data_IF_596626331237
#
_entry.id   IF_596626331237
#
_cell.length_a   1.000
_cell.length_b   1.000
_cell.length_c   1.000
_cell.angle_alpha   90.00
_cell.angle_beta   90.00
_cell.angle_gamma   90.00
#
_symmetry.space_group_name_H-M   'P 1'
#
loop_
_entity.id
_entity.type
_entity.pdbx_description
1 polymer ?
#
# COMPACT_ATOMS: atom_id res chain seq x y z
N UNK A 1 11.52 -1.05 6.28
CA UNK A 1 10.69 -1.26 5.46
C UNK A 1 9.66 -2.02 6.01
N UNK A 2 9.25 -3.05 6.99
CA UNK A 2 8.19 -3.00 7.72
C UNK A 2 7.24 -2.59 8.41
N UNK A 3 7.92 -1.56 8.80
CA UNK A 3 6.86 -0.65 9.27
C UNK A 3 6.16 0.64 8.68
N UNK A 4 7.34 0.66 7.35
CA UNK A 4 6.58 1.19 6.47
C UNK A 4 5.22 0.70 5.56
N UNK A 5 5.57 -0.45 4.98
CA UNK A 5 4.25 -0.95 4.84
C UNK A 5 3.45 -1.24 6.02
N UNK A 6 3.54 -1.81 7.26
CA UNK A 6 2.25 -1.97 8.27
C UNK A 6 1.51 -0.45 8.11
N UNK A 7 1.96 0.50 8.38
CA UNK A 7 1.76 1.85 7.58
C UNK A 7 1.01 2.56 7.29
N UNK A 8 0.86 1.95 5.44
CA UNK A 8 0.52 2.45 4.67
C UNK A 8 -1.07 2.15 4.88
N UNK A 9 -2.12 3.39 4.70
CA UNK A 9 -3.07 3.36 4.80
C UNK A 9 -3.96 3.01 3.41
N UNK A 10 -5.41 2.46 2.94
CA UNK A 10 -5.53 2.85 1.63
C UNK A 10 -7.24 3.43 2.51
N UNK A 11 -7.24 4.45 1.72
CA UNK A 11 -8.97 5.38 2.00
C UNK A 11 -9.74 5.10 0.61
N UNK A 12 -10.75 4.73 0.59
CA UNK A 12 -11.86 4.09 -0.62
C UNK A 12 -12.52 5.13 -0.68
N UNK A 13 -13.07 5.60 -1.95
CA UNK A 13 -13.77 6.60 -2.44
C UNK A 13 -15.48 6.49 -1.51
N UNK A 14 -15.87 7.36 -1.61
CA UNK A 14 -17.16 7.37 -1.28
C UNK A 14 -18.48 6.57 -1.90
N UNK A 15 -17.94 7.18 -2.84
CA UNK A 15 -19.00 6.17 -4.02
C UNK A 15 -18.35 5.33 -4.90
N UNK A 16 -18.81 3.99 -3.86
CA UNK A 16 -17.81 2.78 -4.55
C UNK A 16 -18.84 2.55 -5.54
N UNK A 17 -18.54 2.06 -6.82
CA UNK A 17 -18.94 1.48 -8.19
C UNK A 17 -19.52 0.53 -8.29
N UNK A 18 -20.35 -0.36 -8.54
CA UNK A 18 -21.08 -1.75 -8.26
C UNK A 18 -19.68 -2.88 -8.78
N UNK A 19 -18.79 -2.57 -9.75
CA UNK A 19 -18.30 -3.70 -9.88
C UNK A 19 -16.73 -4.44 -9.43
N UNK A 20 -16.68 -3.57 -7.82
CA UNK A 20 -15.38 -4.45 -7.43
C UNK A 20 -15.50 -4.11 -5.94
N UNK A 21 -16.39 -4.06 -5.59
CA UNK A 21 -16.54 -3.91 -4.11
C UNK A 21 -17.26 -5.09 -3.26
N UNK A 22 -15.87 -5.51 -2.52
CA UNK A 22 -16.34 -6.37 -1.21
C UNK A 22 -16.65 -5.62 -0.33
N UNK A 23 -18.04 -5.54 0.19
CA UNK A 23 -18.34 -4.35 1.12
C UNK A 23 -17.97 -4.51 2.38
N UNK A 24 -17.30 -5.76 2.93
CA UNK A 24 -17.29 -5.92 4.10
C UNK A 24 -15.73 -5.59 4.87
N UNK A 25 -14.81 -4.75 3.87
CA UNK A 25 -13.59 -4.18 3.91
C UNK A 25 -13.50 -2.75 3.89
N UNK A 26 -13.68 -2.23 5.62
CA UNK A 26 -13.75 -0.55 5.86
C UNK A 26 -13.30 0.23 4.95
N UNK A 27 -13.76 1.04 4.74
CA UNK A 27 -13.39 2.10 3.95
C UNK A 27 -12.05 2.59 4.07
N UNK A 28 -11.32 2.44 5.36
CA UNK A 28 -10.35 3.21 5.97
C UNK A 28 -9.45 2.28 5.97
N UNK A 29 -8.37 1.27 5.36
CA UNK A 29 -7.80 0.21 5.90
C UNK A 29 -6.26 0.10 5.95
N UNK A 30 -5.57 -1.04 6.11
CA UNK A 30 -3.98 -1.00 5.75
C UNK A 30 -3.85 -1.81 4.45
N UNK A 31 -3.06 -1.17 3.50
CA UNK A 31 -3.12 -1.40 2.38
C UNK A 31 -2.34 -2.91 2.06
N UNK A 32 -2.12 -3.34 3.26
CA UNK A 32 -0.77 -4.62 3.43
C UNK A 32 -1.55 -5.62 4.56
N UNK A 33 -1.84 -6.73 4.63
CA UNK A 33 -1.80 -7.60 5.63
C UNK A 33 -0.38 -7.77 5.95
N UNK A 34 -0.59 -8.92 7.22
CA UNK A 34 0.51 -9.38 7.71
C UNK A 34 1.49 -9.87 6.81
N UNK A 35 0.52 -11.11 6.17
CA UNK A 35 1.32 -12.25 5.43
C UNK A 35 2.55 -11.42 4.11
N UNK A 36 1.61 -10.15 3.77
CA UNK A 36 2.24 -9.54 2.74
C UNK A 36 3.37 -8.81 3.00
N UNK A 37 3.13 -8.29 4.27
CA UNK A 37 4.57 -7.29 4.99
C UNK A 37 5.28 -8.15 5.16
N UNK A 38 5.43 -9.30 5.52
CA UNK A 38 6.25 -10.17 6.24
C UNK A 38 7.12 -11.15 4.32
N UNK A 39 5.91 -11.04 3.60
CA UNK A 39 6.81 -11.46 2.39
C UNK A 39 8.05 -10.11 1.97
N UNK A 40 7.10 -9.11 1.41
CA UNK A 40 7.48 -8.01 0.79
C UNK A 40 8.51 -7.31 1.48
N UNK A 41 8.27 -6.94 2.44
CA UNK A 41 9.27 -5.80 3.47
C UNK A 41 10.63 -6.50 3.26
N UNK A 42 11.14 -7.38 3.45
CA UNK A 42 12.79 -8.19 3.86
C UNK A 42 13.42 -8.15 1.50
N UNK A 43 12.33 -8.24 1.05
CA UNK A 43 12.66 -8.63 -0.51
C UNK A 43 12.66 -6.89 -1.12
N UNK A 44 11.61 -6.05 -0.56
CA UNK A 44 12.14 -4.50 -0.92
C UNK A 44 13.45 -3.85 -0.19
N UNK A 45 13.88 -4.20 0.66
CA UNK A 45 14.80 -3.68 1.87
C UNK A 45 15.82 -3.94 1.17
N UNK A 46 15.95 -5.36 0.78
CA UNK A 46 17.00 -5.92 -0.06
C UNK A 46 17.25 -5.10 -1.36
N UNK A 47 16.10 -4.93 -1.91
CA UNK A 47 16.14 -4.41 -3.67
C UNK A 47 16.55 -2.77 -3.49
N UNK A 48 15.96 -2.31 -2.68
CA UNK A 48 16.44 -0.65 -2.54
C UNK A 48 17.75 -0.28 -1.63
N UNK A 49 18.47 -1.46 -0.73
CA UNK A 49 19.69 -1.77 -0.55
C UNK A 49 21.14 -1.45 -2.02
N UNK A 50 20.26 -2.29 -3.13
CA UNK A 50 21.27 -2.49 -4.04
C UNK A 50 20.86 -1.33 -5.01
N UNK A 51 19.32 -0.57 -4.85
CA UNK A 51 19.58 0.18 -5.53
C UNK A 51 19.97 1.99 -5.58
N UNK A 52 20.25 2.60 -6.34
CA UNK A 52 20.97 4.02 -6.28
C UNK A 52 19.76 4.80 -6.21
N UNK A 53 20.28 5.72 -6.32
CA UNK A 53 19.02 6.92 -5.81
C UNK A 53 18.29 7.34 -6.79
N UNK A 54 18.72 7.06 -8.57
CA UNK A 54 17.48 7.02 -9.34
C UNK A 54 17.33 6.09 -9.79
N UNK A 55 17.77 4.77 -9.54
CA UNK A 55 16.60 3.88 -9.56
C UNK A 55 15.31 3.50 -8.65
N UNK A 56 14.08 2.62 -9.23
CA UNK A 56 12.76 2.34 -8.75
C UNK A 56 12.86 0.83 -8.98
N UNK A 57 12.78 0.72 -7.36
CA UNK A 57 12.31 -0.83 -6.80
C UNK A 57 10.90 -0.75 -7.36
N UNK A 58 10.44 -2.11 -8.36
CA UNK A 58 9.00 -2.14 -8.21
C UNK A 58 8.72 -3.41 -7.54
N UNK A 59 7.54 -3.63 -7.37
CA UNK A 59 6.66 -4.75 -7.15
C UNK A 59 5.60 -5.44 -7.40
N UNK A 60 5.45 -6.26 -7.70
CA UNK A 60 3.68 -7.21 -8.11
C UNK A 60 3.80 -8.17 -7.51
N UNK A 61 2.60 -8.40 -6.67
CA UNK A 61 2.11 -9.35 -5.93
C UNK A 61 0.46 -9.58 -6.68
N UNK A 62 0.94 -10.60 -6.90
CA UNK A 62 -0.90 -11.48 -7.26
C UNK A 62 -1.41 -12.54 -6.56
N UNK A 63 -2.87 -12.47 -6.04
CA UNK A 63 -3.59 -13.47 -5.69
C UNK A 63 -4.45 -14.09 -6.19
N UNK A 64 -4.56 -15.25 -6.38
CA UNK A 64 -5.86 -16.07 -7.43
C UNK A 64 -7.39 -15.61 -6.58
N UNK A 65 -8.09 -15.22 -7.52
CA UNK A 65 -9.14 -14.84 -7.17
C UNK A 65 -10.24 -16.40 -7.62
N UNK A 66 -10.12 -16.70 -8.89
CA UNK A 66 -10.57 -17.68 -9.33
C UNK A 66 -9.86 -18.44 -10.10
N UNK A 67 -10.01 -19.17 -11.14
CA UNK A 67 -9.17 -19.74 -12.25
C UNK A 67 -9.13 -19.62 -13.36
N UNK A 68 -9.76 -17.76 -13.49
CA UNK A 68 -9.46 -17.14 -14.72
C UNK A 68 -9.17 -15.47 -14.28
N UNK A 69 -9.11 -15.45 -12.96
CA UNK A 69 -9.37 -13.85 -12.85
C UNK A 69 -8.15 -13.89 -11.26
N UNK A 70 -7.50 -12.95 -11.25
CA UNK A 70 -6.44 -12.90 -9.73
C UNK A 70 -6.37 -11.04 -9.53
N UNK A 71 -6.32 -10.84 -8.40
CA UNK A 71 -6.09 -9.43 -7.91
C UNK A 71 -5.17 -9.03 -7.31
N UNK A 72 -4.11 -8.12 -8.01
CA UNK A 72 -3.32 -7.50 -8.56
C UNK A 72 -2.68 -6.33 -7.32
N UNK A 73 -1.92 -6.19 -6.62
CA UNK A 73 -1.16 -5.27 -5.78
C UNK A 73 0.04 -4.80 -6.20
N UNK A 74 0.38 -3.90 -6.92
CA UNK A 74 1.74 -3.61 -7.64
C UNK A 74 1.78 -1.97 -7.31
N UNK A 75 3.33 -1.60 -7.65
CA UNK A 75 3.93 -0.13 -7.46
C UNK A 75 5.54 -0.24 -7.67
N UNK A 76 5.76 0.50 -6.62
CA UNK A 76 7.52 1.38 -6.38
C UNK A 76 7.31 1.98 -5.53
N UNK A 77 8.84 1.95 -5.30
CA UNK A 77 9.50 2.48 -4.08
C UNK A 77 11.41 2.75 -4.85
N UNK A 78 11.32 3.95 -4.07
CA UNK A 78 12.57 4.54 -4.35
C UNK A 78 13.03 5.32 -3.17
N UNK A 79 14.32 6.25 -3.07
CA UNK A 79 14.75 6.58 -1.98
C UNK A 79 15.28 8.21 -2.23
N UNK A 80 14.66 9.38 -1.78
CA UNK A 80 14.97 10.86 -1.74
C UNK A 80 15.58 11.28 -0.87
N UNK A 81 17.02 11.18 -0.53
CA UNK A 81 17.76 11.41 0.48
C UNK A 81 17.54 10.49 1.66
N UNK A 82 16.74 11.19 3.12
CA UNK A 82 16.06 10.00 3.45
C UNK A 82 14.99 9.61 4.02
N UNK A 83 13.92 10.53 2.44
CA UNK A 83 12.49 10.28 2.35
C UNK A 83 12.39 8.85 1.37
N UNK A 84 11.68 8.20 1.71
CA UNK A 84 11.40 6.62 0.84
C UNK A 84 9.92 7.02 0.01
N UNK A 85 9.77 7.21 -0.85
CA UNK A 85 8.68 7.19 -1.98
C UNK A 85 8.25 6.45 -2.00
N UNK A 86 6.79 5.89 -1.92
CA UNK A 86 6.34 4.49 -2.08
C UNK A 86 5.10 5.13 -3.17
N UNK A 87 4.59 4.20 -4.39
CA UNK A 87 3.85 4.78 -5.48
C UNK A 87 2.72 3.20 -5.28
N UNK A 88 1.98 3.00 -4.95
CA UNK A 88 0.62 2.40 -5.14
C UNK A 88 -0.14 2.74 -6.51
N UNK A 89 0.78 1.66 -7.98
CA UNK A 89 -0.27 1.98 -9.03
C UNK A 89 -1.21 0.95 -9.01
N UNK A 90 -1.26 -0.05 -8.50
CA UNK A 90 -3.04 -1.02 -8.34
C UNK A 90 -2.89 -1.92 -7.39
N UNK A 91 -3.41 -1.48 -6.63
CA UNK A 91 -4.54 -2.00 -5.40
C UNK A 91 -5.13 -2.29 -5.68
N UNK A 92 -5.63 -3.87 -5.13
CA UNK A 92 -6.40 -5.09 -5.34
C UNK A 92 -7.16 -4.89 -6.40
N UNK A 93 -6.26 -4.84 -7.56
CA UNK A 93 -7.13 -4.50 -9.17
C UNK A 93 -7.45 -6.08 -9.60
N UNK A 94 -8.06 -6.05 -9.97
CA UNK A 94 -8.44 -7.49 -10.81
C UNK A 94 -7.85 -7.50 -12.23
N UNK A 95 -7.31 -8.69 -12.29
CA UNK A 95 -6.83 -9.06 -13.56
C UNK A 95 -6.95 -10.08 -14.55
N UNK A 96 -6.71 -10.15 -15.44
CA UNK A 96 -7.19 -12.16 -15.94
C UNK A 96 -6.06 -12.82 -15.98
N UNK A 97 -6.18 -13.98 -15.34
CA UNK A 97 -5.00 -15.11 -15.20
C UNK A 97 -4.89 -15.59 -16.94
N UNK A 98 -3.30 -14.83 -17.39
CA UNK A 98 -2.90 -15.12 -18.85
C UNK A 98 -2.27 -16.29 -18.51
N UNK A 99 -2.83 -17.14 -18.07
CA UNK A 99 -2.44 -18.53 -18.85
C UNK A 99 -2.30 -19.24 -20.29
N UNK A 100 -3.49 -18.58 -21.07
CA UNK A 100 -3.85 -18.63 -22.34
C UNK A 100 -3.05 -18.43 -23.49
N UNK A 101 -1.84 -18.85 -23.93
CA UNK A 101 -1.03 -18.17 -24.95
C UNK A 101 -1.93 -18.20 -26.00
N UNK A 102 -2.39 -17.23 -26.51
CA UNK A 102 -3.57 -17.34 -27.83
C UNK A 102 -4.10 -16.29 -28.18
N UNK A 103 -4.43 -15.64 -27.61
CA UNK A 103 -5.35 -14.00 -27.79
C UNK A 103 -4.63 -13.01 -27.97
N UNK A 104 -4.71 -12.36 -28.40
CA UNK A 104 -4.07 -11.56 -28.83
C UNK A 104 -3.93 -9.94 -28.12
N UNK A 105 -4.15 -10.09 -27.03
CA UNK A 105 -3.90 -8.94 -26.34
C UNK A 105 -2.90 -9.80 -24.58
N UNK A 106 -1.98 -9.99 -25.46
CA UNK A 106 -0.53 -10.73 -24.17
C UNK A 106 0.50 -9.92 -23.78
N UNK A 107 -0.13 -8.74 -23.19
CA UNK A 107 0.82 -7.81 -22.29
C UNK A 107 0.90 -8.25 -21.01
N UNK A 108 1.92 -9.11 -20.40
CA UNK A 108 1.79 -9.53 -19.22
C UNK A 108 2.41 -8.43 -18.13
N UNK A 109 1.27 -8.44 -17.62
CA UNK A 109 0.89 -7.19 -16.50
C UNK A 109 2.44 -7.25 -15.33
N UNK A 110 2.94 -8.16 -15.29
CA UNK A 110 4.52 -8.14 -14.53
C UNK A 110 5.22 -7.39 -15.46
N UNK A 111 5.24 -7.40 -16.69
CA UNK A 111 6.01 -5.91 -17.03
C UNK A 111 5.79 -4.81 -16.72
N UNK A 112 5.03 -4.21 -16.81
CA UNK A 112 4.61 -3.17 -16.08
C UNK A 112 4.10 -2.59 -15.33
N UNK A 113 4.19 -3.37 -13.54
CA UNK A 113 3.87 -3.06 -12.49
C UNK A 113 3.90 -1.77 -12.15
N UNK A 114 4.07 -0.41 -12.82
CA UNK A 114 3.78 0.99 -12.58
C UNK A 114 2.49 1.25 -13.81
N UNK A 115 2.32 0.35 -14.45
CA UNK A 115 0.89 1.11 -15.27
C UNK A 115 0.08 0.58 -14.29
N UNK A 116 -1.02 1.45 -14.09
CA UNK A 116 -2.40 1.30 -14.17
C UNK A 116 -3.43 0.03 -14.48
N UNK A 117 -3.85 -1.06 -14.44
CA UNK A 117 -4.77 -1.48 -14.50
C UNK A 117 -6.43 -1.40 -15.18
N UNK A 118 -6.38 -0.51 -13.82
CA UNK A 118 -8.00 0.23 -13.98
C UNK A 118 -7.93 1.39 -13.36
N UNK A 119 -8.93 2.39 -13.82
CA UNK A 119 -8.97 3.76 -13.07
C UNK A 119 -9.31 3.28 -11.41
N UNK A 120 -8.23 3.97 -10.73
CA UNK A 120 -8.41 3.72 -9.03
C UNK A 120 -8.09 5.06 -8.51
N UNK A 121 -9.40 5.39 -7.38
CA UNK A 121 -9.70 6.47 -6.86
C UNK A 121 -9.44 6.75 -5.33
N UNK A 122 -9.26 5.26 -4.92
CA UNK A 122 -8.51 4.88 -3.44
C UNK A 122 -7.18 6.24 -3.11
N UNK A 123 -7.23 7.08 -2.27
CA UNK A 123 -5.77 7.78 -1.37
C UNK A 123 -5.25 6.99 -0.52
N UNK A 124 -3.94 7.56 -0.62
CA UNK A 124 -3.45 7.20 0.09
C UNK A 124 -2.78 7.86 1.75
N UNK A 125 -3.04 7.34 2.79
CA UNK A 125 -2.59 7.67 4.08
C UNK A 125 -1.47 6.86 4.76
N UNK A 126 -0.84 7.23 6.00
CA UNK A 126 0.42 6.84 6.22
C UNK A 126 -0.17 7.02 7.90
N UNK A 127 0.31 5.71 8.72
CA UNK A 127 0.31 5.83 10.34
C UNK A 127 1.36 4.96 10.74
N UNK A 128 2.26 6.09 11.80
CA UNK A 128 1.83 7.23 12.69
C UNK A 128 1.71 8.58 11.39
N UNK A 129 0.88 9.19 10.80
CA UNK A 129 0.90 10.57 10.45
C UNK A 129 2.01 11.51 10.54
N UNK A 130 2.79 11.27 11.65
CA UNK A 130 4.00 12.06 12.15
C UNK A 130 5.02 11.80 11.32
N UNK A 131 4.92 10.87 10.31
CA UNK A 131 6.00 10.16 9.58
C UNK A 131 5.77 10.38 8.05
N UNK A 132 4.21 11.16 8.04
CA UNK A 132 4.07 11.48 6.61
C UNK A 132 4.77 12.43 6.22
N UNK A 133 5.27 13.04 5.22
CA UNK A 133 5.54 14.38 4.86
C UNK A 133 4.13 15.19 4.14
N UNK A 134 4.14 16.06 4.87
CA UNK A 134 2.47 16.99 3.97
C UNK A 134 2.96 17.24 2.52
N UNK A 135 2.01 16.73 1.56
CA UNK A 135 2.20 17.39 0.21
C UNK A 135 1.71 18.47 0.21
N UNK A 136 2.90 19.48 -0.34
CA UNK A 136 2.64 20.87 -0.43
C UNK A 136 1.39 20.94 -1.01
N UNK A 137 0.18 21.37 -0.42
CA UNK A 137 -0.61 21.56 -0.95
C UNK A 137 -0.67 23.05 -2.28
N UNK A 138 -0.38 22.59 -3.27
CA UNK A 138 -0.16 22.86 -4.65
C UNK A 138 -1.86 23.14 -5.27
N UNK A 139 -2.78 24.10 -4.97
CA UNK A 139 -3.95 23.96 -5.34
C UNK A 139 -3.74 24.79 -6.86
N UNK A 140 -2.45 24.72 -7.68
CA UNK A 140 -2.61 24.42 -8.98
C UNK A 140 -2.04 23.62 -10.01
N UNK A 141 -1.58 21.94 -9.02
CA UNK A 141 -1.11 21.21 -9.35
C UNK A 141 -2.17 19.62 -10.11
N UNK A 142 -4.02 20.51 -9.56
CA UNK A 142 -4.41 19.73 -9.99
C UNK A 142 -4.40 18.29 -11.04
N UNK A 143 -3.67 18.56 -12.21
CA UNK A 143 -3.47 18.12 -13.51
C UNK A 143 -3.08 16.46 -13.28
N UNK A 144 -2.56 16.21 -12.42
CA UNK A 144 -1.72 15.13 -12.38
C UNK A 144 -2.10 13.93 -11.40
N UNK A 145 -3.20 13.17 -11.72
CA UNK A 145 -3.17 11.58 -11.24
C UNK A 145 -2.16 11.33 -10.32
N UNK A 146 -1.19 11.31 -10.55
CA UNK A 146 0.07 10.81 -10.00
C UNK A 146 0.10 11.06 -8.38
N UNK A 147 -0.62 12.24 -8.31
CA UNK A 147 0.13 12.92 -6.79
C UNK A 147 -1.02 12.24 -5.61
N UNK A 148 -2.00 11.27 -6.31
CA UNK A 148 -2.56 10.83 -5.01
C UNK A 148 -2.32 9.71 -4.13
N UNK A 149 -1.69 9.22 -5.27
CA UNK A 149 -0.69 7.27 -5.04
C UNK A 149 0.25 7.18 -4.57
N UNK A 150 1.12 8.18 -4.33
CA UNK A 150 2.68 8.35 -3.78
C UNK A 150 2.43 8.58 -2.02
N UNK A 151 2.76 8.12 -1.28
CA UNK A 151 3.21 8.40 -0.19
C UNK A 151 5.02 8.89 0.20
N UNK A 152 5.30 10.04 0.35
CA UNK A 152 6.87 10.30 1.23
C UNK A 152 6.74 10.40 2.37
N UNK A 153 7.61 8.91 3.10
CA UNK A 153 7.65 8.44 4.51
C UNK A 153 9.01 9.02 4.48
N UNK A 154 8.96 9.47 5.98
CA UNK A 154 10.15 10.15 6.90
C UNK A 154 10.72 8.97 7.20
N UNK A 155 11.87 8.08 6.83
CA UNK A 155 11.99 7.09 7.41
C UNK A 155 12.73 6.92 8.98
N UNK A 156 13.47 8.06 9.51
CA UNK A 156 14.33 8.31 10.84
C UNK A 156 12.67 8.22 11.51
N UNK A 157 11.32 8.81 11.42
CA UNK A 157 10.65 8.75 12.05
C UNK A 157 9.72 7.36 12.25
N UNK A 158 10.19 6.28 11.41
CA UNK A 158 9.62 4.82 11.93
C UNK A 158 10.21 3.91 12.61
N UNK A 159 11.82 4.55 12.91
CA UNK A 159 12.97 3.76 13.81
C UNK A 159 12.39 4.17 15.53
N UNK A 160 11.52 5.59 15.44
CA UNK A 160 11.65 6.60 16.81
C UNK A 160 10.45 6.02 17.67
N UNK A 161 9.62 4.83 17.17
CA UNK A 161 8.14 4.16 17.84
C UNK A 161 8.41 2.99 18.13
N UNK A 162 8.59 2.48 19.51
CA UNK A 162 8.40 1.35 20.47
C UNK A 162 7.31 1.19 20.12
N UNK A 163 6.37 0.08 19.49
CA UNK A 163 5.25 -0.95 19.94
C UNK A 163 4.35 -0.63 21.29
N UNK A 164 3.92 0.47 21.31
CA UNK A 164 3.10 0.91 22.80
C UNK A 164 1.82 0.16 22.91
N UNK A 165 1.72 -1.28 22.63
CA UNK A 165 0.81 -1.83 23.23
C UNK A 165 1.07 -1.82 24.37
N UNK A 166 -0.03 -1.61 25.68
CA UNK A 166 -0.49 -1.56 26.40
C UNK A 166 -1.74 -2.34 26.65
N UNK A 167 -1.69 -3.45 27.15
CA UNK A 167 -3.01 -3.92 27.20
C UNK A 167 -4.14 -3.12 28.63
N UNK A 168 -4.64 -2.40 28.32
CA UNK A 168 -5.34 -1.64 29.85
C UNK A 168 -5.66 -2.71 30.52
N UNK A 169 -5.18 -3.22 31.57
CA UNK A 169 -5.93 -4.03 32.48
C UNK A 169 -6.72 -3.55 33.39
N UNK A 170 -8.14 -3.43 33.77
CA UNK A 170 -8.84 -2.96 34.26
C UNK A 170 -8.68 -3.17 35.97
N UNK A 171 -7.95 -2.51 36.62
CA UNK A 171 -8.55 -3.05 38.34
C UNK A 171 -9.88 -3.37 38.35
N UNK A 172 -10.06 -4.07 39.04
CA UNK A 172 -11.20 -5.42 39.34
C UNK A 172 -11.25 -4.61 40.73
N UNK A 173 -11.99 -3.60 41.21
CA UNK A 173 -12.06 -3.18 42.86
C UNK A 173 -12.68 -4.18 43.53
N UNK A 174 -12.35 -5.09 44.17
CA UNK A 174 -12.90 -5.80 45.40
C UNK A 174 -13.43 -4.53 46.12
N UNK A 175 -15.20 -4.50 46.19
CA UNK A 175 -15.42 -3.91 47.46
C UNK A 175 -15.86 -4.99 48.40
N UNK A 176 -15.81 -4.35 49.70
CA UNK A 176 -16.35 -6.08 51.05
C UNK A 176 -17.58 -5.15 51.29
N UNK A 177 -18.01 -5.70 51.51
CA UNK A 177 -19.80 -5.34 52.36
C UNK A 177 -20.41 -6.79 53.09
N UNK A 178 -20.44 -6.59 54.41
CA UNK A 178 -21.11 -7.18 55.22
C UNK A 178 -21.95 -8.56 54.96
#
# INVERSE_FOLDING_TARGET
MMAALRGIIVQEPLIRLPLYNDLSVPRRHRAFDEQSVILLAPLLSQALHKATSEELVTFYQSRPLSGVAQEVTSGGVFLVGENLHFILSNYRSNSRFTADTGSASTLDDRLTPMQPLAPQQAQLDFEPSAALEPKPSSLWMNILQTDKRELIIRSRQLVLQPQSETPTKSPVSTDTGR
#
